data_IF_418210912039
#
_entry.id   IF_418210912039
#
_cell.length_a   1.000
_cell.length_b   1.000
_cell.length_c   1.000
_cell.angle_alpha   90.00
_cell.angle_beta   90.00
_cell.angle_gamma   90.00
#
_symmetry.space_group_name_H-M   'P 1'
#
loop_
_entity.id
_entity.type
_entity.pdbx_description
1 polymer ?
#
# COMPACT_ATOMS: atom_id res chain seq x y z
N UNK A 1 27.38 0.73 28.87
CA UNK A 1 27.21 1.40 27.41
C UNK A 1 26.50 2.39 28.69
N UNK A 2 26.93 3.69 28.14
CA UNK A 2 26.67 4.97 28.93
C UNK A 2 24.96 5.13 28.40
N UNK A 3 24.07 5.21 29.54
CA UNK A 3 22.85 5.79 29.34
C UNK A 3 22.56 6.78 28.83
N UNK A 4 23.34 7.96 28.44
CA UNK A 4 23.45 8.83 28.07
C UNK A 4 23.77 8.72 26.40
N UNK A 5 24.57 7.92 25.73
CA UNK A 5 24.64 7.37 24.34
C UNK A 5 23.49 6.70 23.89
N UNK A 6 22.83 5.65 24.34
CA UNK A 6 21.47 5.40 24.41
C UNK A 6 20.16 6.34 24.01
N UNK A 7 20.07 7.63 25.19
CA UNK A 7 19.05 8.18 24.75
C UNK A 7 19.31 8.88 23.68
N UNK A 8 20.78 9.77 23.45
CA UNK A 8 21.15 10.41 22.16
C UNK A 8 21.26 9.33 20.53
N UNK A 9 21.24 8.07 20.68
CA UNK A 9 21.10 7.31 19.66
C UNK A 9 19.45 7.14 19.82
N UNK A 10 18.61 7.13 20.43
CA UNK A 10 17.21 7.21 20.21
C UNK A 10 16.52 8.30 19.53
N UNK A 11 17.44 9.55 20.51
CA UNK A 11 17.17 10.47 19.54
C UNK A 11 17.39 10.99 18.19
N UNK A 12 18.35 10.27 17.92
CA UNK A 12 19.03 10.72 16.56
C UNK A 12 17.85 9.29 15.26
N UNK A 13 17.22 8.43 16.46
CA UNK A 13 16.51 7.50 15.20
C UNK A 13 15.50 8.15 15.52
N UNK A 14 14.48 9.21 16.13
CA UNK A 14 13.81 9.95 16.22
C UNK A 14 13.90 10.78 15.10
N UNK A 15 14.83 11.15 14.72
CA UNK A 15 14.39 12.29 13.45
C UNK A 15 15.36 11.39 12.12
N UNK A 16 15.75 10.73 12.31
CA UNK A 16 15.57 9.23 11.39
C UNK A 16 14.06 9.31 10.73
N UNK A 17 13.16 8.60 11.08
CA UNK A 17 12.26 8.14 11.26
C UNK A 17 11.11 9.67 10.48
N UNK A 18 11.97 10.45 10.95
CA UNK A 18 10.89 11.82 10.12
C UNK A 18 11.48 12.24 8.93
N UNK A 19 13.60 11.69 8.62
CA UNK A 19 13.41 12.00 7.17
C UNK A 19 13.50 10.68 6.19
N UNK A 20 13.27 9.74 6.50
CA UNK A 20 12.73 8.42 5.59
C UNK A 20 11.67 8.39 4.70
N UNK A 21 10.45 8.87 5.15
CA UNK A 21 9.59 9.33 3.94
C UNK A 21 10.10 10.77 3.36
N UNK A 22 10.86 11.28 3.72
CA UNK A 22 11.48 12.57 2.59
C UNK A 22 12.36 12.02 1.82
N UNK A 23 13.24 11.40 2.56
CA UNK A 23 14.41 11.05 1.63
C UNK A 23 13.92 9.76 0.20
N UNK A 24 12.86 8.91 0.76
CA UNK A 24 12.02 7.90 -0.40
C UNK A 24 11.25 8.96 -1.56
N UNK A 25 11.04 9.95 -0.90
CA UNK A 25 10.67 11.15 -2.30
C UNK A 25 11.73 11.56 -3.10
N UNK A 26 12.80 12.06 -2.41
CA UNK A 26 13.90 12.23 -3.60
C UNK A 26 13.91 10.98 -4.71
N UNK A 27 14.31 10.10 -4.19
CA UNK A 27 14.29 8.49 -5.07
C UNK A 27 13.36 8.47 -5.97
N UNK A 28 11.83 9.22 -5.80
CA UNK A 28 10.76 8.83 -6.53
C UNK A 28 10.80 9.74 -7.39
N UNK A 29 11.37 11.28 -7.41
CA UNK A 29 11.97 12.18 -8.34
C UNK A 29 13.01 11.76 -8.93
N UNK A 30 13.82 10.78 -8.57
CA UNK A 30 15.35 10.83 -9.72
C UNK A 30 14.54 9.56 -10.69
N UNK A 31 15.21 9.59 -11.81
CA UNK A 31 14.66 9.06 -13.43
C UNK A 31 15.79 7.64 -13.26
N UNK A 32 16.95 8.10 -12.60
CA UNK A 32 17.52 6.74 -12.34
C UNK A 32 18.05 6.23 -11.41
N UNK A 33 17.54 6.46 -10.13
CA UNK A 33 17.75 6.26 -8.63
C UNK A 33 18.18 4.78 -8.82
N UNK A 34 19.05 4.79 -8.58
CA UNK A 34 20.12 2.93 -7.85
C UNK A 34 18.92 2.72 -6.91
N UNK A 35 17.71 1.81 -6.85
CA UNK A 35 17.30 1.45 -5.63
C UNK A 35 18.23 0.83 -4.48
N UNK A 36 19.70 0.42 -4.86
CA UNK A 36 20.44 0.25 -4.04
C UNK A 36 20.58 1.29 -2.84
N UNK A 37 20.82 2.64 -2.93
CA UNK A 37 21.29 3.63 -1.99
C UNK A 37 20.07 3.38 -1.07
N UNK A 38 18.76 3.63 -1.61
CA UNK A 38 17.20 3.68 -0.69
C UNK A 38 17.78 2.14 0.28
N UNK A 39 17.47 0.56 -0.66
CA UNK A 39 17.67 -0.25 0.84
C UNK A 39 18.82 0.21 1.53
N UNK A 40 20.06 0.38 0.94
CA UNK A 40 20.59 0.82 2.56
C UNK A 40 20.87 1.46 3.74
N UNK A 41 20.02 2.59 2.54
CA UNK A 41 19.27 3.38 3.70
C UNK A 41 18.46 2.88 4.85
N UNK A 42 17.73 2.13 4.41
CA UNK A 42 16.54 0.98 5.36
C UNK A 42 16.97 -0.08 5.95
N UNK A 43 17.73 -0.53 5.29
CA UNK A 43 18.55 -1.41 6.08
C UNK A 43 19.39 -1.16 7.57
N UNK A 44 20.01 0.18 6.93
CA UNK A 44 21.04 0.81 8.25
C UNK A 44 19.99 1.22 9.48
N UNK A 45 18.71 1.94 8.70
CA UNK A 45 17.27 2.72 9.79
C UNK A 45 16.78 1.49 10.55
N UNK A 46 16.43 0.22 9.65
CA UNK A 46 16.41 -1.06 10.63
C UNK A 46 17.24 -1.55 10.90
N UNK A 47 18.74 -1.74 10.98
CA UNK A 47 19.59 -2.12 11.80
C UNK A 47 19.90 -1.69 13.34
N UNK A 48 19.68 0.13 12.83
CA UNK A 48 19.67 1.18 14.35
C UNK A 48 18.18 1.07 14.97
N UNK A 49 17.01 0.53 14.67
CA UNK A 49 15.99 0.55 15.17
C UNK A 49 16.48 -0.78 15.99
N UNK A 50 16.42 -2.10 15.25
CA UNK A 50 16.38 -3.94 16.00
C UNK A 50 17.84 -3.15 16.88
N UNK A 51 18.75 -2.27 17.11
CA UNK A 51 19.77 -2.55 17.56
C UNK A 51 19.89 -1.68 19.17
N UNK A 52 18.42 -0.94 18.91
CA UNK A 52 17.43 -0.18 20.10
C UNK A 52 16.71 -0.41 20.54
N UNK A 53 16.27 -1.67 20.19
CA UNK A 53 14.67 -2.16 21.14
C UNK A 53 15.18 -4.02 20.95
N UNK A 54 16.34 -4.64 20.87
CA UNK A 54 16.31 -5.93 20.77
C UNK A 54 15.56 -7.02 21.66
N UNK A 55 14.49 -6.63 22.42
CA UNK A 55 14.02 -7.12 23.32
C UNK A 55 12.14 -7.86 23.26
N UNK A 56 11.21 -7.03 22.03
CA UNK A 56 10.10 -6.99 22.16
C UNK A 56 9.52 -7.17 20.85
N UNK A 57 10.02 -7.63 19.66
CA UNK A 57 9.54 -7.17 18.58
C UNK A 57 8.98 -8.98 18.13
N UNK A 58 7.56 -9.09 17.67
CA UNK A 58 7.37 -10.59 16.92
C UNK A 58 8.20 -10.29 15.72
N UNK A 59 9.34 -10.60 16.02
CA UNK A 59 9.68 -11.59 14.52
C UNK A 59 9.24 -12.24 13.83
N UNK A 60 8.09 -13.40 13.47
CA UNK A 60 6.76 -13.85 13.20
C UNK A 60 7.10 -13.33 11.59
N UNK A 61 6.56 -12.35 11.96
CA UNK A 61 5.78 -11.60 10.67
C UNK A 61 6.78 -11.56 8.84
N UNK A 62 8.13 -10.63 9.71
CA UNK A 62 9.13 -10.76 8.66
C UNK A 62 9.77 -12.15 8.68
N UNK A 63 9.58 -13.22 9.56
CA UNK A 63 10.20 -14.16 9.35
C UNK A 63 9.29 -15.24 7.59
N UNK A 64 7.85 -15.03 8.38
CA UNK A 64 6.75 -15.48 7.48
C UNK A 64 6.86 -14.78 5.89
N UNK A 65 7.59 -13.49 5.81
CA UNK A 65 7.65 -12.50 4.36
C UNK A 65 9.00 -13.58 4.12
N UNK A 66 9.83 -13.54 5.05
CA UNK A 66 11.69 -13.87 4.27
C UNK A 66 10.83 -15.17 3.83
N UNK A 67 10.68 -16.45 4.79
CA UNK A 67 10.71 -17.85 3.81
C UNK A 67 9.46 -17.46 3.07
N UNK A 68 8.59 -17.07 2.71
CA UNK A 68 8.09 -16.44 1.38
C UNK A 68 8.79 -16.70 0.35
N UNK A 69 9.44 -15.79 -0.04
CA UNK A 69 10.55 -15.01 -0.78
C UNK A 69 11.43 -16.10 -1.05
N UNK A 70 11.71 -17.05 0.04
CA UNK A 70 13.02 -17.98 0.22
C UNK A 70 12.16 -19.17 -0.56
N UNK A 71 10.71 -19.62 -0.81
CA UNK A 71 9.94 -20.57 -1.21
C UNK A 71 10.02 -20.52 -2.26
N UNK A 72 9.76 -19.21 -2.81
CA UNK A 72 9.76 -18.55 -4.33
C UNK A 72 11.06 -19.03 -4.64
N UNK A 73 12.28 -18.37 -3.75
CA UNK A 73 13.41 -18.24 -4.79
C UNK A 73 13.78 -20.53 -4.69
N UNK A 74 13.28 -20.71 -4.17
CA UNK A 74 13.67 -22.41 -4.01
C UNK A 74 13.35 -22.80 -5.39
N UNK A 75 12.14 -22.65 -6.37
CA UNK A 75 11.45 -23.06 -7.18
C UNK A 75 12.00 -22.07 -8.83
N UNK A 76 12.43 -21.52 -8.72
CA UNK A 76 12.92 -20.66 -9.58
C UNK A 76 14.53 -19.45 -9.32
N UNK A 77 14.94 -19.87 -10.63
CA UNK A 77 16.35 -19.26 -10.54
C UNK A 77 16.07 -17.87 -9.89
N UNK A 78 15.91 -16.71 -9.58
CA UNK A 78 15.54 -15.90 -9.18
C UNK A 78 16.78 -14.40 -10.14
N UNK A 79 15.93 -13.49 -10.85
CA UNK A 79 16.93 -13.13 -11.68
C UNK A 79 16.95 -11.51 -10.91
N UNK A 80 17.88 -11.02 -10.29
CA UNK A 80 18.68 -9.91 -9.49
C UNK A 80 17.44 -8.46 -9.27
N UNK A 81 16.91 -8.68 -9.65
CA UNK A 81 16.03 -7.16 -9.63
C UNK A 81 14.37 -7.84 -8.90
N UNK A 82 14.03 -9.16 -9.05
CA UNK A 82 12.69 -9.54 -7.85
C UNK A 82 12.84 -9.49 -6.53
N UNK A 83 14.17 -9.79 -5.74
CA UNK A 83 14.25 -10.01 -4.39
C UNK A 83 14.14 -8.36 -3.85
N UNK A 84 14.81 -7.75 -4.14
CA UNK A 84 14.72 -6.09 -4.03
C UNK A 84 13.50 -5.46 -3.92
N UNK A 85 12.45 -5.59 -4.78
CA UNK A 85 11.24 -5.21 -4.15
C UNK A 85 10.41 -5.59 -3.03
N UNK A 86 10.47 -6.81 -2.54
CA UNK A 86 9.84 -7.84 -1.68
C UNK A 86 10.91 -7.26 0.11
N UNK A 87 12.29 -7.51 -0.57
CA UNK A 87 12.97 -7.01 0.15
C UNK A 87 13.05 -5.63 1.16
N UNK A 88 12.37 -4.49 0.32
CA UNK A 88 11.67 -2.91 0.41
C UNK A 88 10.50 -3.00 1.45
N UNK A 89 9.53 -4.32 0.64
CA UNK A 89 8.47 -4.09 1.29
C UNK A 89 8.27 -4.51 3.06
N UNK A 90 9.35 -5.54 3.17
CA UNK A 90 9.60 -6.11 4.48
C UNK A 90 10.62 -5.29 5.45
N UNK A 91 11.15 -4.66 4.92
CA UNK A 91 12.59 -3.79 5.47
C UNK A 91 11.15 -2.84 6.22
N UNK A 92 10.37 -2.10 4.95
CA UNK A 92 9.46 -1.34 5.45
C UNK A 92 8.73 -1.69 6.58
N UNK A 93 8.33 -3.07 6.38
CA UNK A 93 7.50 -3.06 7.67
C UNK A 93 7.75 -3.72 9.19
N UNK A 94 9.30 -3.91 8.65
CA UNK A 94 10.08 -4.19 10.26
C UNK A 94 9.94 -2.73 10.67
N UNK A 95 10.75 -1.80 9.99
CA UNK A 95 10.82 -0.44 10.46
C UNK A 95 9.05 0.28 11.39
N UNK A 96 8.13 -0.33 10.38
CA UNK A 96 6.87 0.10 10.97
C UNK A 96 6.62 -0.54 12.63
N UNK A 97 7.20 -1.78 12.57
CA UNK A 97 7.01 -2.63 13.67
C UNK A 97 7.31 -2.11 14.93
N UNK A 98 8.75 -1.27 14.98
CA UNK A 98 9.57 -0.94 15.80
C UNK A 98 9.05 0.82 16.23
N UNK A 99 8.10 1.06 15.43
CA UNK A 99 7.36 2.76 16.12
C UNK A 99 6.56 2.33 17.54
N UNK A 100 7.03 3.59 17.85
CA UNK A 100 6.30 4.08 19.33
C UNK A 100 4.91 5.04 18.55
N UNK A 101 3.97 5.08 19.23
CA UNK A 101 2.41 5.80 18.88
C UNK A 101 3.34 7.20 18.67
N UNK A 102 3.88 7.57 19.16
CA UNK A 102 4.43 8.92 18.57
C UNK A 102 4.83 8.97 17.62
N UNK A 103 6.13 8.41 17.01
CA UNK A 103 6.76 8.16 15.92
C UNK A 103 5.84 7.68 14.65
N UNK A 104 4.63 6.82 15.05
CA UNK A 104 3.84 7.06 13.94
C UNK A 104 3.25 8.15 13.67
N UNK A 105 2.87 8.97 14.43
CA UNK A 105 1.76 10.46 14.47
C UNK A 105 2.96 11.35 13.85
N UNK A 106 4.40 11.19 14.47
CA UNK A 106 5.38 11.87 13.53
C UNK A 106 5.13 11.35 11.80
N UNK A 107 5.50 10.32 11.64
CA UNK A 107 5.83 9.93 9.99
C UNK A 107 4.10 10.11 9.20
N UNK A 108 3.10 10.30 10.11
CA UNK A 108 1.66 10.41 9.17
C UNK A 108 1.98 11.98 9.10
N UNK A 109 2.85 12.87 10.16
CA UNK A 109 2.94 14.10 9.61
C UNK A 109 3.30 14.90 8.04
N UNK A 110 5.11 14.01 8.65
CA UNK A 110 5.72 13.98 7.49
C UNK A 110 5.07 13.41 6.35
N UNK A 111 4.80 12.37 6.22
CA UNK A 111 4.02 11.57 4.81
C UNK A 111 2.76 12.55 4.27
N UNK A 112 2.13 13.47 4.60
CA UNK A 112 1.55 14.37 4.45
C UNK A 112 2.13 15.80 3.75
N UNK A 113 2.81 15.75 4.70
CA UNK A 113 3.69 17.07 4.32
C UNK A 113 4.60 16.93 3.00
N UNK A 114 4.51 15.64 2.69
CA UNK A 114 5.26 15.31 1.17
C UNK A 114 4.54 15.98 0.03
N UNK A 115 3.02 15.80 0.35
CA UNK A 115 2.52 16.96 -0.66
C UNK A 115 2.88 18.00 -0.91
N UNK A 116 3.58 18.90 -0.20
CA UNK A 116 3.89 19.92 -0.26
C UNK A 116 5.26 20.03 -0.93
N UNK A 117 6.03 19.37 -0.79
CA UNK A 117 7.27 18.72 -1.32
C UNK A 117 6.91 18.06 -3.20
N UNK A 118 5.67 17.35 -2.95
CA UNK A 118 5.44 17.48 -4.52
C UNK A 118 5.03 18.29 -5.37
N UNK A 119 4.31 19.26 -4.81
CA UNK A 119 3.62 20.50 -5.69
C UNK A 119 4.44 20.71 -6.80
N UNK A 120 5.91 21.31 -6.51
CA UNK A 120 6.80 21.94 -7.40
C UNK A 120 7.46 20.70 -8.53
N UNK A 121 6.84 19.66 -8.37
CA UNK A 121 7.39 18.50 -9.17
C UNK A 121 6.56 18.00 -9.95
N UNK A 122 4.55 18.51 -10.11
CA UNK A 122 3.52 18.66 -10.53
C UNK A 122 3.82 18.70 -12.37
N UNK A 123 3.14 17.72 -12.88
CA UNK A 123 3.52 18.55 -14.28
C UNK A 123 2.14 19.14 -14.53
N UNK A 124 2.11 20.41 -14.28
CA UNK A 124 0.48 21.58 -14.65
C UNK A 124 0.14 21.57 -15.78
N UNK A 125 1.01 21.75 -16.53
CA UNK A 125 0.97 21.70 -17.91
C UNK A 125 0.49 20.80 -18.85
N UNK A 126 0.13 19.50 -18.21
CA UNK A 126 -0.66 18.61 -18.56
C UNK A 126 -1.96 17.65 -18.15
N UNK A 127 -2.50 18.73 -17.60
CA UNK A 127 -4.13 18.81 -16.74
C UNK A 127 -4.88 18.01 -17.61
N UNK A 128 -4.46 16.33 -17.88
CA UNK A 128 -5.86 16.06 -18.38
C UNK A 128 -6.94 15.21 -17.79
N UNK A 129 -7.39 15.81 -17.80
CA UNK A 129 -8.83 15.23 -16.22
C UNK A 129 -9.64 13.98 -17.50
N UNK A 130 -9.47 12.77 -17.39
CA UNK A 130 -10.73 12.12 -17.98
C UNK A 130 -11.79 12.33 -16.57
N UNK A 131 -12.37 13.19 -17.36
CA UNK A 131 -13.48 13.90 -16.57
C UNK A 131 -15.25 13.33 -17.04
N UNK A 132 -15.03 12.64 -18.16
CA UNK A 132 -16.10 11.64 -18.18
C UNK A 132 -16.68 10.66 -17.01
N UNK A 133 -16.22 10.62 -16.29
CA UNK A 133 -16.43 10.05 -14.67
C UNK A 133 -16.98 10.74 -13.70
N UNK A 134 -16.78 12.29 -14.30
CA UNK A 134 -17.65 12.92 -12.96
C UNK A 134 -18.60 13.14 -13.48
N UNK A 135 -20.07 12.71 -13.00
CA UNK A 135 -21.45 12.50 -13.41
C UNK A 135 -22.01 14.12 -13.79
N UNK A 136 -21.04 15.27 -13.14
CA UNK A 136 -21.89 16.33 -13.68
C UNK A 136 -21.20 16.67 -14.85
N UNK A 137 -21.22 16.82 -15.89
CA UNK A 137 -21.48 17.45 -17.42
C UNK A 137 -20.68 18.96 -17.38
N UNK A 138 -21.44 19.72 -16.04
CA UNK A 138 -20.88 21.28 -15.74
C UNK A 138 -19.43 21.67 -15.32
N UNK A 139 -19.05 20.34 -14.40
CA UNK A 139 -17.73 20.84 -13.86
C UNK A 139 -16.83 19.78 -15.19
N UNK A 140 -16.62 19.09 -15.86
CA UNK A 140 -16.37 18.69 -17.01
C UNK A 140 -15.83 19.52 -18.18
N UNK A 141 -16.50 20.63 -18.58
CA UNK A 141 -16.39 21.92 -19.01
C UNK A 141 -15.26 23.09 -18.89
N UNK A 142 -15.05 22.81 -17.33
CA UNK A 142 -15.03 24.06 -16.09
C UNK A 142 -13.43 23.72 -16.23
N UNK A 143 -13.05 21.92 -16.39
CA UNK A 143 -11.85 21.36 -16.12
C UNK A 143 -10.54 21.70 -17.01
N UNK A 144 -9.68 21.59 -17.17
CA UNK A 144 -8.52 21.69 -18.00
C UNK A 144 -8.54 20.02 -18.81
N UNK A 145 -8.22 20.11 -19.79
CA UNK A 145 -8.56 18.17 -20.42
C UNK A 145 -7.38 16.97 -20.39
N UNK A 146 -6.10 17.65 -19.29
CA UNK A 146 -4.79 17.10 -19.39
C UNK A 146 -4.17 16.31 -17.97
N UNK A 147 -4.07 15.46 -17.44
CA UNK A 147 -4.02 14.61 -16.30
C UNK A 147 -3.11 15.05 -15.64
N UNK A 148 -2.65 15.39 -14.40
CA UNK A 148 -1.79 15.98 -14.13
C UNK A 148 -0.94 14.61 -13.61
N UNK A 149 0.57 14.99 -13.36
CA UNK A 149 1.45 13.62 -12.45
C UNK A 149 1.90 13.97 -12.25
N UNK A 150 2.62 13.49 -10.83
CA UNK A 150 4.13 14.06 -10.76
C UNK A 150 5.07 13.70 -11.85
N UNK A 151 6.29 14.33 -11.95
CA UNK A 151 7.27 14.22 -12.76
C UNK A 151 7.97 12.69 -12.75
N UNK A 152 7.63 12.06 -14.08
CA UNK A 152 8.15 10.94 -13.54
C UNK A 152 7.96 9.87 -13.12
N UNK A 153 6.71 10.70 -12.51
CA UNK A 153 5.77 8.85 -11.62
C UNK A 153 4.24 9.00 -12.85
N UNK A 154 3.94 7.86 -13.19
CA UNK A 154 2.95 7.27 -14.20
C UNK A 154 1.70 8.03 -13.34
N UNK A 155 0.67 7.99 -13.89
CA UNK A 155 -1.04 8.63 -13.60
C UNK A 155 -1.23 8.13 -12.88
N UNK A 156 -1.11 6.42 -12.98
CA UNK A 156 -1.94 5.90 -11.61
C UNK A 156 -1.02 5.63 -10.10
N UNK A 157 0.07 5.70 -10.61
CA UNK A 157 1.07 5.69 -9.27
C UNK A 157 0.78 7.33 -8.47
N UNK A 158 0.91 8.03 -9.46
CA UNK A 158 0.77 10.05 -8.83
C UNK A 158 -0.77 9.47 -8.01
N UNK A 159 -1.84 8.91 -8.45
CA UNK A 159 -3.12 9.09 -8.45
C UNK A 159 -3.23 8.18 -6.98
N UNK A 160 -2.41 6.87 -6.91
CA UNK A 160 -1.96 6.12 -5.26
C UNK A 160 -1.43 6.98 -4.32
N UNK A 161 -1.00 7.59 -4.82
CA UNK A 161 0.07 8.33 -3.50
C UNK A 161 -0.94 9.48 -2.63
N UNK A 162 -1.24 10.01 -3.82
CA UNK A 162 -1.99 11.15 -3.43
C UNK A 162 -3.57 10.53 -2.82
N UNK A 163 -4.01 9.57 -3.21
CA UNK A 163 -5.33 8.73 -2.08
C UNK A 163 -4.71 8.72 -0.91
N UNK A 164 -3.60 7.89 -0.93
CA UNK A 164 -3.38 7.78 0.86
C UNK A 164 -2.54 8.58 1.18
N UNK A 165 -2.35 9.71 0.78
CA UNK A 165 -2.22 11.11 1.87
C UNK A 165 -3.47 11.48 2.22
N UNK A 166 -4.37 11.68 1.65
CA UNK A 166 -6.07 12.22 1.74
C UNK A 166 -6.08 11.23 2.84
N UNK A 167 -6.23 9.91 2.72
CA UNK A 167 -6.95 9.16 3.96
C UNK A 167 -5.52 9.27 5.10
N UNK A 168 -4.59 9.87 4.81
CA UNK A 168 -3.76 9.80 6.22
C UNK A 168 -4.18 11.54 7.08
N UNK A 169 -4.36 12.46 5.76
CA UNK A 169 -4.67 13.86 5.83
C UNK A 169 -6.29 13.47 6.99
N UNK A 170 -6.95 13.04 6.36
CA UNK A 170 -8.43 12.82 6.72
C UNK A 170 -8.51 12.35 8.15
N UNK A 171 -7.42 11.29 8.74
CA UNK A 171 -7.50 10.26 9.54
C UNK A 171 -6.86 11.90 10.43
N UNK A 172 -6.06 12.62 10.03
CA UNK A 172 -4.89 13.74 11.54
C UNK A 172 -6.54 14.34 11.48
N UNK A 173 -7.10 14.80 10.61
CA UNK A 173 -8.13 16.14 10.79
C UNK A 173 -9.26 15.11 11.67
N UNK A 174 -9.83 14.34 11.63
CA UNK A 174 -10.81 13.62 12.47
C UNK A 174 -10.54 13.59 13.89
N UNK A 175 -9.01 13.42 14.42
CA UNK A 175 -8.60 12.76 15.69
C UNK A 175 -7.91 13.92 15.75
N UNK A 176 -7.34 15.06 15.36
CA UNK A 176 -6.06 15.75 15.89
C UNK A 176 -7.14 16.92 16.79
N UNK A 177 -6.70 17.20 18.09
CA UNK A 177 -7.13 17.85 19.12
C UNK A 177 -6.43 19.63 18.89
N UNK A 178 -5.85 19.85 18.34
CA UNK A 178 -5.21 21.27 18.05
C UNK A 178 -5.77 21.82 17.40
N UNK A 179 -6.51 22.61 17.19
CA UNK A 179 -7.06 23.46 16.28
C UNK A 179 -6.69 24.08 14.88
N UNK A 180 -5.48 24.01 15.40
CA UNK A 180 -4.13 24.84 14.20
C UNK A 180 -3.94 23.62 13.27
N UNK A 181 -3.37 22.87 14.06
CA UNK A 181 -2.65 21.35 13.01
C UNK A 181 -3.75 20.79 12.81
N UNK A 182 -5.35 20.47 13.05
CA UNK A 182 -6.44 20.10 12.31
C UNK A 182 -6.81 20.99 11.58
N UNK A 183 -6.91 22.15 11.13
CA UNK A 183 -7.07 22.80 10.38
C UNK A 183 -6.15 22.43 8.88
N UNK A 184 -4.52 22.28 9.14
CA UNK A 184 -3.68 22.09 8.36
C UNK A 184 -3.86 20.91 7.95
N UNK A 185 -4.31 19.67 8.65
CA UNK A 185 -4.49 18.64 8.35
C UNK A 185 -5.69 18.30 7.02
N UNK A 186 -6.77 18.98 7.72
CA UNK A 186 -7.58 19.41 6.40
C UNK A 186 -7.46 20.08 5.43
N UNK A 187 -6.54 20.94 5.20
CA UNK A 187 -6.40 21.91 4.40
C UNK A 187 -5.54 20.84 3.06
N UNK A 188 -4.32 19.63 3.63
CA UNK A 188 -3.39 19.29 3.10
C UNK A 188 -4.66 17.84 2.38
N UNK A 189 -5.46 17.78 3.14
CA UNK A 189 -6.02 15.92 2.77
C UNK A 189 -6.98 16.76 1.23
N UNK A 190 -7.25 17.89 1.68
CA UNK A 190 -8.24 18.24 0.41
C UNK A 190 -7.23 18.63 -0.72
N UNK A 191 -6.24 19.07 -0.22
CA UNK A 191 -5.45 19.15 -1.63
C UNK A 191 -4.97 17.74 -2.19
N UNK A 192 -4.48 17.19 -1.12
CA UNK A 192 -4.22 15.76 -1.78
C UNK A 192 -5.21 14.85 -2.81
N UNK A 193 -6.84 15.02 -2.14
CA UNK A 193 -7.52 14.39 -2.40
C UNK A 193 -7.89 15.23 -4.02
N UNK A 194 -8.14 16.39 -3.94
CA UNK A 194 -7.76 17.47 -5.45
C UNK A 194 -6.96 16.75 -6.64
N UNK A 195 -5.83 16.96 -5.56
CA UNK A 195 -4.74 15.81 -6.89
C UNK A 195 -4.53 14.84 -7.41
N UNK A 196 -5.27 14.17 -6.21
CA UNK A 196 -5.81 12.32 -7.00
C UNK A 196 -6.95 12.76 -7.73
N UNK A 197 -7.76 12.97 -7.90
CA UNK A 197 -9.06 13.30 -8.73
C UNK A 197 -8.10 13.92 -10.26
N UNK A 198 -7.40 15.25 -10.08
CA UNK A 198 -6.97 15.69 -11.22
C UNK A 198 -5.67 14.44 -11.96
N UNK A 199 -5.95 13.81 -11.14
CA UNK A 199 -4.87 12.38 -11.96
C UNK A 199 -6.00 11.53 -12.86
N UNK A 200 -6.75 12.26 -13.13
CA UNK A 200 -7.88 11.28 -13.84
C UNK A 200 -8.14 9.74 -13.68
N UNK A 201 -7.31 9.22 -12.69
CA UNK A 201 -7.35 7.91 -12.47
C UNK A 201 -8.80 7.37 -11.62
N UNK A 202 -9.92 6.70 -12.42
CA UNK A 202 -11.12 6.35 -11.83
C UNK A 202 -10.37 5.47 -10.12
N UNK A 203 -9.59 5.03 -10.48
CA UNK A 203 -9.18 4.24 -8.68
C UNK A 203 -8.87 5.64 -7.70
N UNK A 204 -8.33 7.13 -8.24
CA UNK A 204 -7.59 8.03 -7.44
C UNK A 204 -8.98 8.37 -6.53
N UNK A 205 -10.23 8.64 -6.83
CA UNK A 205 -11.70 8.74 -6.93
C UNK A 205 -12.47 8.20 -5.87
N UNK A 206 -12.68 6.95 -6.57
CA UNK A 206 -13.62 6.12 -5.81
C UNK A 206 -12.89 5.42 -4.50
N UNK A 207 -11.68 4.77 -4.52
CA UNK A 207 -11.20 4.25 -3.75
C UNK A 207 -10.93 4.53 -2.26
N UNK A 208 -10.33 6.08 -1.80
CA UNK A 208 -10.14 6.64 -0.91
C UNK A 208 -11.85 7.28 -0.32
N UNK A 209 -12.88 7.50 -1.37
CA UNK A 209 -13.92 7.46 -0.99
C UNK A 209 -14.34 6.31 -0.05
N UNK A 210 -14.73 5.49 -0.89
CA UNK A 210 -14.89 3.70 -0.16
C UNK A 210 -14.08 3.71 1.00
N UNK A 211 -12.63 3.91 1.37
CA UNK A 211 -12.33 3.61 2.36
C UNK A 211 -12.27 4.50 3.77
N UNK A 212 -12.78 5.94 3.49
CA UNK A 212 -13.07 6.44 4.50
C UNK A 212 -14.62 6.35 4.81
N UNK A 213 -15.68 5.78 3.77
CA UNK A 213 -17.13 5.99 4.07
C UNK A 213 -16.97 4.01 4.92
N UNK A 214 -16.36 3.31 4.49
CA UNK A 214 -16.55 2.48 5.40
C UNK A 214 -15.86 2.14 6.53
N UNK A 215 -14.76 2.96 6.41
CA UNK A 215 -13.71 3.30 7.88
C UNK A 215 -14.41 3.94 8.88
N UNK A 216 -15.64 5.02 8.45
CA UNK A 216 -16.39 5.75 9.26
C UNK A 216 -17.52 4.78 9.99
N UNK A 217 -18.24 4.14 8.89
CA UNK A 217 -19.32 2.82 9.06
C UNK A 217 -18.81 2.26 10.49
N UNK A 218 -17.14 1.19 10.27
CA UNK A 218 -16.76 0.32 10.96
C UNK A 218 -16.02 1.24 11.85
N UNK A 219 -15.93 2.16 12.00
CA UNK A 219 -15.38 2.91 13.23
C UNK A 219 -16.95 3.55 14.21
N UNK A 220 -18.11 3.59 13.72
CA UNK A 220 -19.05 3.63 14.32
C UNK A 220 -19.79 2.58 15.37
N UNK A 221 -19.60 1.44 14.32
CA UNK A 221 -20.34 0.01 14.93
C UNK A 221 -18.94 -0.51 15.48
N UNK A 222 -17.82 0.05 15.96
CA UNK A 222 -16.61 -0.33 16.52
C UNK A 222 -16.54 -1.60 17.15
N UNK A 223 -17.65 -1.84 18.18
CA UNK A 223 -17.85 -2.72 19.36
C UNK A 223 -18.47 -4.09 18.54
N UNK A 224 -19.40 -3.70 17.35
CA UNK A 224 -20.21 -4.84 16.76
C UNK A 224 -18.83 -5.81 15.60
N UNK A 225 -18.13 -4.38 15.00
CA UNK A 225 -16.89 -4.84 14.30
C UNK A 225 -15.84 -5.69 14.68
N UNK A 226 -15.35 -5.13 16.00
CA UNK A 226 -14.36 -6.07 16.83
C UNK A 226 -14.85 -7.60 17.28
N UNK A 227 -15.98 -7.50 16.96
CA UNK A 227 -16.74 -9.11 17.96
C UNK A 227 -16.76 -10.19 16.38
N UNK A 228 -17.05 -9.52 15.57
CA UNK A 228 -16.92 -10.58 14.49
C UNK A 228 -16.11 -10.22 13.31
N UNK A 229 -15.01 -9.33 13.94
CA UNK A 229 -13.69 -9.27 13.01
C UNK A 229 -13.55 -10.17 11.97
N UNK A 230 -13.33 -11.49 12.70
CA UNK A 230 -12.60 -12.65 11.56
C UNK A 230 -13.75 -12.80 10.59
N UNK A 231 -14.96 -12.83 10.80
CA UNK A 231 -16.07 -12.72 9.53
C UNK A 231 -16.09 -11.86 8.91
N UNK A 232 -15.92 -10.71 9.27
CA UNK A 232 -15.69 -9.14 8.47
C UNK A 232 -14.49 -9.35 7.69
N UNK A 233 -13.26 -10.40 8.14
CA UNK A 233 -12.33 -9.72 7.32
C UNK A 233 -12.13 -10.94 6.37
N UNK A 234 -12.87 -11.66 6.77
CA UNK A 234 -13.13 -13.20 5.55
C UNK A 234 -14.15 -12.62 4.31
N UNK A 235 -15.62 -12.17 4.77
CA UNK A 235 -16.28 -11.70 3.89
C UNK A 235 -15.84 -10.59 3.19
N UNK A 236 -14.88 -9.44 4.08
CA UNK A 236 -14.17 -8.65 2.51
C UNK A 236 -13.27 -9.04 1.74
N UNK A 237 -12.48 -10.10 1.89
CA UNK A 237 -11.43 -11.14 0.91
C UNK A 237 -12.41 -11.81 -0.24
N UNK A 238 -13.12 -12.65 0.46
CA UNK A 238 -13.82 -13.45 -0.37
C UNK A 238 -14.71 -12.63 -1.20
N UNK A 239 -15.25 -11.52 -0.86
CA UNK A 239 -16.12 -10.43 -1.36
C UNK A 239 -15.55 -9.85 -2.41
N UNK A 240 -14.73 -9.28 -2.32
CA UNK A 240 -13.54 -8.54 -3.33
C UNK A 240 -13.12 -9.23 -4.39
N UNK A 241 -12.43 -10.49 -4.23
CA UNK A 241 -12.15 -11.72 -5.09
C UNK A 241 -13.09 -12.07 -5.92
N UNK A 242 -14.35 -12.44 -5.12
CA UNK A 242 -15.53 -12.63 -6.18
C UNK A 242 -15.83 -11.53 -7.02
N UNK A 243 -15.99 -10.33 -6.69
CA UNK A 243 -16.09 -9.32 -7.22
C UNK A 243 -15.12 -9.16 -8.35
N UNK A 244 -13.81 -9.00 -8.02
CA UNK A 244 -12.89 -9.38 -9.36
C UNK A 244 -12.83 -10.77 -10.41
N UNK A 245 -13.08 -12.02 -9.37
CA UNK A 245 -13.22 -12.52 -10.28
C UNK A 245 -14.58 -12.06 -11.76
N UNK A 246 -15.67 -11.59 -11.11
CA UNK A 246 -16.89 -11.37 -12.09
C UNK A 246 -16.37 -10.02 -12.86
N UNK A 247 -15.62 -8.43 -12.42
CA UNK A 247 -15.16 -8.13 -13.03
C UNK A 247 -14.28 -8.22 -14.64
N UNK A 248 -13.50 -9.13 -14.54
CA UNK A 248 -12.44 -9.50 -15.20
C UNK A 248 -12.97 -10.76 -16.11
N UNK A 249 -14.36 -11.83 -15.78
CA UNK A 249 -15.20 -12.64 -16.64
C UNK A 249 -15.21 -12.04 -17.84
N UNK A 250 -14.91 -13.01 -18.94
CA UNK A 250 -14.92 -12.86 -20.66
C UNK A 250 -16.15 -11.98 -21.14
N UNK A 251 -17.21 -12.49 -20.34
CA UNK A 251 -18.45 -11.37 -20.19
C UNK A 251 -19.10 -10.60 -19.31
N UNK A 252 -18.04 -10.21 -18.48
CA UNK A 252 -17.80 -9.21 -17.61
C UNK A 252 -18.05 -7.52 -18.01
N UNK A 253 -18.25 -6.97 -17.42
CA UNK A 253 -18.72 -5.17 -17.58
C UNK A 253 -16.82 -4.48 -17.90
N UNK A 254 -16.19 -5.51 -17.75
CA UNK A 254 -15.20 -4.82 -18.13
C UNK A 254 -14.45 -5.09 -19.26
N UNK A 255 -15.02 -6.64 -20.04
CA UNK A 255 -14.76 -7.11 -21.02
C UNK A 255 -15.76 -6.49 -22.40
N UNK A 256 -16.80 -5.87 -21.47
CA UNK A 256 -17.53 -4.86 -22.92
C UNK A 256 -17.68 -3.43 -22.55
N UNK A 257 -16.65 -2.90 -21.58
CA UNK A 257 -16.28 -1.26 -21.56
C UNK A 257 -15.50 -0.41 -23.06
N UNK A 258 -14.67 0.23 -22.39
CA UNK A 258 -13.43 1.33 -23.23
C UNK A 258 -12.79 0.12 -23.69
N UNK A 259 -12.44 0.52 -25.10
CA UNK A 259 -11.18 -0.09 -25.05
C UNK A 259 -9.70 -0.63 -24.34
N UNK A 260 -9.82 0.56 -23.30
CA UNK A 260 -8.59 0.13 -22.36
C UNK A 260 -8.86 -0.60 -21.59
N UNK A 261 -10.17 -0.46 -20.96
CA UNK A 261 -10.86 -1.86 -19.75
C UNK A 261 -10.75 -3.41 -20.98
N UNK A 262 -10.98 -3.44 -22.05
CA UNK A 262 -11.37 -4.25 -22.55
C UNK A 262 -9.57 -5.07 -22.54
N UNK A 263 -8.58 -4.08 -22.91
CA UNK A 263 -7.15 -4.46 -23.13
C UNK A 263 -6.92 -5.47 -21.45
N UNK A 264 -7.33 -4.63 -20.04
CA UNK A 264 -6.95 -5.49 -18.79
C UNK A 264 -8.29 -6.53 -18.89
N UNK A 265 -8.61 -6.96 -19.43
CA UNK A 265 -9.57 -8.01 -19.37
C UNK A 265 -8.64 -9.40 -20.24
N UNK A 266 -8.50 -8.71 -21.29
CA UNK A 266 -7.57 -9.71 -22.14
C UNK A 266 -6.20 -10.41 -21.57
N UNK A 267 -5.54 -9.13 -20.69
CA UNK A 267 -4.42 -9.22 -20.03
C UNK A 267 -4.60 -10.35 -18.82
N UNK A 268 -5.35 -9.99 -18.14
CA UNK A 268 -5.56 -10.77 -16.96
C UNK A 268 -6.15 -12.12 -17.78
N UNK A 269 -6.90 -12.42 -18.36
CA UNK A 269 -7.06 -13.83 -19.01
C UNK A 269 -5.93 -14.17 -19.67
N UNK A 270 -4.90 -13.49 -20.08
CA UNK A 270 -3.49 -13.88 -20.90
C UNK A 270 -2.92 -14.25 -19.42
N UNK A 271 -2.99 -13.78 -18.64
CA UNK A 271 -1.92 -13.95 -16.93
C UNK A 271 -2.62 -15.19 -16.25
N UNK A 272 -4.22 -15.72 -16.56
CA UNK A 272 -4.83 -16.63 -15.97
C UNK A 272 -4.20 -17.83 -16.87
N UNK A 273 -4.47 -17.60 -17.79
CA UNK A 273 -4.58 -19.18 -18.87
C UNK A 273 -2.61 -19.22 -19.00
N UNK A 274 -1.38 -18.40 -18.71
CA UNK A 274 -0.05 -18.97 -18.47
C UNK A 274 0.14 -19.21 -16.95
N UNK A 275 -0.21 -19.01 -16.20
CA UNK A 275 -0.29 -19.21 -14.71
C UNK A 275 -0.81 -20.66 -14.76
N UNK A 276 -1.65 -21.58 -15.27
CA UNK A 276 -2.16 -22.60 -15.46
C UNK A 276 -1.68 -23.46 -16.20
N UNK A 277 -0.46 -23.08 -17.34
CA UNK A 277 -0.01 -24.15 -18.02
C UNK A 277 0.28 -25.50 -17.82
N UNK A 278 0.99 -25.75 -16.84
CA UNK A 278 1.36 -26.93 -15.92
C UNK A 278 0.93 -26.27 -14.32
N UNK A 279 0.89 -28.09 -13.91
CA UNK A 279 0.81 -28.12 -12.60
C UNK A 279 1.57 -27.40 -11.72
N UNK A 280 3.12 -27.77 -12.17
CA UNK A 280 4.29 -26.98 -11.97
C UNK A 280 4.25 -25.28 -11.48
N UNK A 281 3.64 -24.81 -12.85
CA UNK A 281 3.33 -23.23 -12.95
C UNK A 281 1.94 -22.85 -12.02
N UNK A 282 1.25 -23.66 -11.94
CA UNK A 282 0.36 -23.07 -10.80
C UNK A 282 0.51 -22.85 -9.49
N UNK A 283 1.87 -24.05 -9.25
CA UNK A 283 1.77 -24.07 -7.39
C UNK A 283 2.94 -23.35 -7.12
N UNK A 284 3.89 -23.41 -8.22
CA UNK A 284 4.81 -22.38 -7.61
C UNK A 284 5.06 -21.10 -8.52
N UNK A 285 4.54 -20.90 -9.48
CA UNK A 285 4.94 -19.48 -10.25
C UNK A 285 5.58 -20.05 -11.80
N UNK A 286 6.05 -18.98 -12.09
CA UNK A 286 6.47 -19.12 -13.40
C UNK A 286 8.22 -18.27 -13.16
N UNK A 287 7.75 -17.58 -12.25
CA UNK A 287 9.32 -16.88 -12.28
C UNK A 287 8.68 -15.08 -12.23
N UNK A 288 9.07 -14.15 -11.68
CA UNK A 288 9.26 -12.78 -11.55
C UNK A 288 9.25 -12.33 -13.27
N UNK A 289 8.23 -11.81 -13.44
CA UNK A 289 8.29 -10.87 -14.76
C UNK A 289 7.92 -12.13 -16.15
N UNK A 290 8.26 -13.22 -15.92
CA UNK A 290 8.03 -13.81 -17.41
C UNK A 290 6.66 -14.43 -17.77
N UNK A 291 5.51 -14.02 -17.08
CA UNK A 291 4.24 -14.35 -17.59
C UNK A 291 4.04 -12.50 -18.26
N UNK A 292 4.47 -11.85 -17.30
CA UNK A 292 4.48 -10.06 -17.96
C UNK A 292 4.83 -9.84 -19.29
N UNK A 293 6.14 -10.41 -19.49
CA UNK A 293 7.24 -10.31 -20.71
C UNK A 293 6.01 -11.20 -22.01
N UNK A 294 5.75 -12.33 -21.44
CA UNK A 294 4.87 -13.32 -22.44
C UNK A 294 3.78 -12.54 -22.75
N UNK A 295 2.55 -12.24 -21.99
CA UNK A 295 1.70 -11.11 -22.43
C UNK A 295 1.89 -9.75 -22.75
N UNK A 296 2.85 -9.31 -23.05
CA UNK A 296 3.24 -8.33 -23.26
C UNK A 296 3.67 -8.47 -25.17
N UNK A 297 3.89 -9.43 -24.85
CA UNK A 297 4.21 -9.78 -26.50
C UNK A 297 2.95 -10.15 -27.48
N UNK A 298 1.68 -10.76 -26.47
CA UNK A 298 0.24 -11.09 -27.08
C UNK A 298 -0.39 -9.72 -26.77
N UNK A 299 -0.32 -8.98 -25.73
CA UNK A 299 -1.84 -8.10 -25.56
C UNK A 299 -1.25 -6.90 -25.93
N UNK A 300 -1.81 -6.34 -26.74
CA UNK A 300 -1.09 -4.45 -27.19
C UNK A 300 -2.33 -3.35 -26.60
N UNK A 301 -1.60 -2.60 -26.12
CA UNK A 301 -2.50 -1.11 -25.48
C UNK A 301 -3.14 -0.59 -26.90
N UNK A 302 -4.70 -0.65 -27.11
CA UNK A 302 -5.39 0.23 -28.00
C UNK A 302 -4.39 1.05 -28.63
N UNK A 303 -4.16 0.87 -29.91
CA UNK A 303 -3.81 1.90 -31.20
C UNK A 303 -2.37 2.66 -30.78
N UNK A 304 -1.66 1.21 -30.14
CA UNK A 304 -0.11 1.03 -29.57
C UNK A 304 1.01 -0.43 -30.35
N UNK A 305 1.87 -0.46 -30.91
CA UNK A 305 2.33 -1.76 -30.78
C UNK A 305 3.10 -1.51 -29.25
N UNK A 306 2.88 -1.14 -28.45
CA UNK A 306 2.67 -1.32 -27.23
C UNK A 306 2.38 -2.25 -26.02
N UNK A 307 2.88 -3.67 -25.65
CA UNK A 307 2.58 -4.51 -24.82
C UNK A 307 2.05 -4.05 -23.51
N UNK A 308 1.51 -4.57 -22.42
CA UNK A 308 0.81 -4.58 -21.85
C UNK A 308 1.74 -5.39 -20.43
N UNK A 309 2.76 -4.80 -19.89
CA UNK A 309 3.70 -5.33 -19.47
C UNK A 309 3.24 -5.80 -17.77
N UNK A 310 1.72 -5.94 -17.38
CA UNK A 310 1.76 -6.29 -16.00
C UNK A 310 0.53 -6.77 -15.83
N UNK A 311 -0.83 -7.41 -14.90
CA UNK A 311 -2.03 -7.78 -14.54
C UNK A 311 -3.34 -6.74 -14.97
N UNK A 312 -2.97 -6.19 -13.84
CA UNK A 312 -3.40 -4.58 -13.50
C UNK A 312 -4.19 -5.39 -12.18
N UNK A 313 -3.76 -6.67 -11.62
CA UNK A 313 -4.02 -7.25 -10.68
C UNK A 313 -2.99 -7.40 -9.60
N UNK A 314 -2.61 -6.95 -8.76
CA UNK A 314 -1.78 -7.62 -7.66
C UNK A 314 -1.48 -9.21 -7.30
N UNK A 315 -2.54 -9.91 -7.28
CA UNK A 315 -3.11 -11.23 -6.78
C UNK A 315 -2.88 -12.00 -7.90
N UNK A 316 -3.35 -11.53 -9.65
CA UNK A 316 -2.88 -12.49 -10.85
C UNK A 316 -1.23 -11.85 -10.83
N UNK A 317 -0.76 -10.74 -10.35
CA UNK A 317 0.87 -11.14 -10.76
C UNK A 317 1.06 -11.92 -9.78
N UNK A 318 1.05 -11.89 -8.38
CA UNK A 318 1.36 -13.34 -7.73
C UNK A 318 1.23 -14.69 -7.94
N UNK A 319 0.13 -14.87 -8.63
CA UNK A 319 0.17 -16.15 -9.35
C UNK A 319 0.85 -16.45 -10.51
N UNK A 320 0.83 -15.80 -11.04
CA UNK A 320 1.63 -16.01 -12.70
C UNK A 320 3.76 -15.67 -11.69
N UNK A 321 3.67 -15.05 -10.71
CA UNK A 321 5.40 -14.85 -10.36
C UNK A 321 5.46 -15.75 -9.95
N UNK A 322 4.62 -16.15 -8.47
CA UNK A 322 5.33 -17.12 -7.46
C UNK A 322 4.24 -18.49 -7.39
N UNK A 323 2.94 -18.40 -7.99
CA UNK A 323 2.21 -19.58 -7.75
C UNK A 323 0.92 -19.29 -7.14
N UNK A 324 0.23 -20.05 -6.78
CA UNK A 324 -1.43 -19.97 -5.55
C UNK A 324 -1.06 -20.44 -4.44
N UNK A 325 0.10 -21.15 -3.74
CA UNK A 325 0.76 -21.20 -2.66
C UNK A 325 1.17 -20.00 -2.30
N UNK A 326 1.81 -19.32 -2.41
CA UNK A 326 1.85 -17.36 -2.62
C UNK A 326 0.54 -17.13 -2.55
N UNK A 327 0.17 -16.86 -3.36
CA UNK A 327 -1.69 -16.28 -3.56
C UNK A 327 -1.97 -16.35 -1.76
N UNK A 328 -2.27 -17.93 -1.71
CA UNK A 328 -2.80 -18.03 -0.69
C UNK A 328 -2.26 -17.30 0.95
N UNK A 329 -1.01 -17.60 0.84
CA UNK A 329 -0.46 -16.74 2.02
C UNK A 329 -0.50 -15.63 2.33
N UNK A 330 -0.65 -14.67 1.02
CA UNK A 330 -1.04 -13.40 0.63
C UNK A 330 -2.39 -13.50 1.19
N UNK A 331 -3.37 -14.15 0.95
CA UNK A 331 -4.84 -14.00 1.35
C UNK A 331 -4.82 -13.99 2.86
N UNK A 332 -3.98 -15.06 3.86
CA UNK A 332 -3.63 -15.61 5.26
C UNK A 332 -3.60 -14.13 5.55
N UNK A 333 -2.17 -13.28 5.17
CA UNK A 333 -1.84 -12.43 5.83
C UNK A 333 -2.78 -11.06 5.90
N UNK A 334 -3.50 -10.76 4.55
CA UNK A 334 -4.46 -9.56 4.57
C UNK A 334 -5.43 -10.19 5.33
N UNK A 335 -5.54 -11.12 5.42
CA UNK A 335 -6.87 -12.17 6.83
C UNK A 335 -6.69 -11.40 7.97
N UNK A 336 -5.17 -11.93 8.47
CA UNK A 336 -4.79 -11.59 9.63
C UNK A 336 -4.75 -10.04 10.10
N UNK A 337 -4.44 -9.68 8.98
CA UNK A 337 -4.19 -8.36 9.78
C UNK A 337 -5.71 -7.01 9.10
N UNK A 338 -6.07 -7.62 8.39
CA UNK A 338 -7.79 -6.98 8.90
C UNK A 338 -8.08 -7.18 9.95
N UNK A 339 -8.18 -8.66 10.54
CA UNK A 339 -8.82 -9.25 11.79
C UNK A 339 -8.23 -8.16 12.91
N UNK A 340 -6.84 -8.62 13.05
CA UNK A 340 -6.34 -7.58 13.60
C UNK A 340 -6.92 -5.84 13.90
N UNK A 341 -6.88 -5.09 12.69
CA UNK A 341 -7.42 -3.96 12.29
C UNK A 341 -8.54 -3.74 13.20
N UNK A 342 -9.95 -4.84 12.87
CA UNK A 342 -11.24 -4.70 13.36
C UNK A 342 -11.36 -5.34 14.78
N UNK A 343 -10.20 -5.84 15.17
CA UNK A 343 -10.60 -6.50 16.62
C UNK A 343 -9.83 -5.42 17.56
N UNK A 344 -8.65 -4.45 17.40
CA UNK A 344 -8.04 -3.25 18.12
C UNK A 344 -9.26 -1.95 17.76
N UNK A 345 -9.66 -2.06 16.84
CA UNK A 345 -10.64 -1.02 16.77
C UNK A 345 -11.64 -0.38 17.95
N UNK A 346 -10.98 0.89 18.43
CA UNK A 346 -11.33 1.78 20.05
C UNK A 346 -10.46 1.62 21.06
N UNK A 347 -9.43 0.46 20.92
CA UNK A 347 -8.74 -0.01 21.64
C UNK A 347 -7.54 0.37 22.00
N UNK A 348 -6.85 0.96 20.31
CA UNK A 348 -5.75 2.16 20.49
C UNK A 348 -5.95 3.26 20.13
N UNK A 349 -4.87 3.82 19.93
CA UNK A 349 -4.93 5.28 19.56
C UNK A 349 -5.80 5.70 18.14
N UNK A 350 -6.65 5.98 18.33
CA UNK A 350 -7.86 6.62 17.63
C UNK A 350 -7.44 6.77 15.81
N UNK A 351 -6.08 7.65 15.99
CA UNK A 351 -5.47 8.25 15.25
C UNK A 351 -4.86 7.29 13.92
N UNK A 352 -4.14 6.41 14.77
CA UNK A 352 -3.65 4.81 14.13
C UNK A 352 -4.66 3.95 13.65
N UNK A 353 -5.64 3.82 14.49
CA UNK A 353 -6.89 2.98 13.84
C UNK A 353 -7.46 3.24 12.73
N UNK A 354 -7.86 4.23 12.44
CA UNK A 354 -8.21 4.52 11.40
C UNK A 354 -7.41 4.93 10.45
N UNK A 355 -6.17 5.74 10.17
CA UNK A 355 -5.16 5.53 9.29
C UNK A 355 -4.74 4.05 8.50
N UNK A 356 -4.30 3.10 9.94
CA UNK A 356 -4.49 1.46 9.42
C UNK A 356 -5.92 1.03 8.40
N UNK A 357 -6.90 1.21 9.42
CA UNK A 357 -8.12 0.94 8.95
C UNK A 357 -7.96 1.16 7.08
N UNK A 358 -8.31 2.43 7.08
CA UNK A 358 -8.51 3.34 5.71
C UNK A 358 -7.15 3.17 4.52
N UNK A 359 -6.07 2.83 4.93
CA UNK A 359 -5.43 2.64 4.13
C UNK A 359 -5.39 1.49 3.62
N UNK A 360 -5.40 0.17 4.70
CA UNK A 360 -5.80 -1.18 4.45
C UNK A 360 -6.76 -1.54 3.03
N UNK A 361 -7.85 -0.91 3.61
CA UNK A 361 -9.04 -0.96 2.61
C UNK A 361 -8.88 -0.33 1.48
N UNK A 362 -8.17 1.00 1.32
CA UNK A 362 -7.48 1.38 -0.25
C UNK A 362 -6.81 0.69 -0.72
N UNK A 363 -5.57 0.17 -0.05
CA UNK A 363 -5.03 -0.85 -0.82
C UNK A 363 -5.66 -1.82 -1.30
N UNK A 364 -6.19 -2.82 -0.15
CA UNK A 364 -6.80 -3.89 -1.30
C UNK A 364 -7.83 -3.41 -2.27
N UNK A 365 -8.55 -2.47 -2.07
CA UNK A 365 -9.57 -2.03 -3.37
C UNK A 365 -7.89 -1.87 -4.66
N UNK A 366 -7.23 -1.43 -4.17
CA UNK A 366 -6.26 -0.96 -5.33
C UNK A 366 -5.71 -1.94 -5.86
N UNK A 367 -5.01 -3.28 -5.17
CA UNK A 367 -4.78 -4.88 -5.04
C UNK A 367 -5.38 -5.20 -6.20
N UNK A 368 -6.69 -5.41 -6.12
CA UNK A 368 -7.64 -6.17 -6.75
C UNK A 368 -7.84 -5.44 -7.95
N UNK A 369 -7.51 -4.65 -8.61
CA UNK A 369 -7.41 -3.50 -10.11
C UNK A 369 -5.97 -2.74 -10.80
N UNK A 370 -5.21 -2.65 -9.77
CA UNK A 370 -4.08 -2.40 -10.25
C UNK A 370 -2.79 -3.52 -9.32
N UNK A 371 -1.75 -3.24 -10.10
CA UNK A 371 -0.81 -4.21 -9.68
C UNK A 371 0.24 -3.10 -9.09
N UNK A 372 0.06 -1.56 -9.34
CA UNK A 372 0.81 -0.81 -8.80
C UNK A 372 1.45 -0.61 -7.14
N UNK A 373 1.07 -1.52 -6.32
CA UNK A 373 1.23 -1.55 -4.68
C UNK A 373 3.00 -1.65 -4.61
N UNK A 374 3.08 -2.77 -6.01
CA UNK A 374 4.73 -2.93 -5.62
C UNK A 374 5.65 -2.77 -6.71
N UNK A 375 5.43 -1.42 -7.69
CA UNK A 375 6.16 -1.31 -8.59
C UNK A 375 7.02 -0.16 -8.67
N UNK A 376 7.00 0.72 -7.35
CA UNK A 376 8.15 1.43 -7.33
C UNK A 376 8.11 1.75 -6.06
N UNK A 377 9.79 1.89 -5.96
CA UNK A 377 10.30 1.90 -4.23
C UNK A 377 9.48 2.76 -3.39
N UNK A 378 9.09 3.88 -3.77
CA UNK A 378 8.03 4.36 -2.91
C UNK A 378 6.84 4.09 -2.32
N UNK A 379 6.27 3.07 -3.37
CA UNK A 379 4.95 2.56 -2.97
C UNK A 379 5.38 0.92 -2.10
N UNK A 380 6.06 0.59 -2.73
CA UNK A 380 6.79 -0.44 -1.85
C UNK A 380 6.74 -0.42 -0.17
N UNK A 381 7.67 0.58 0.11
CA UNK A 381 8.05 0.87 1.47
C UNK A 381 6.99 1.58 1.90
N UNK A 382 5.98 2.17 1.41
CA UNK A 382 4.39 2.74 1.73
C UNK A 382 4.24 1.78 2.04
N UNK A 383 3.39 0.77 0.76
CA UNK A 383 3.30 -0.37 1.27
C UNK A 383 3.56 -1.44 2.65
N UNK A 384 4.42 -1.68 2.56
CA UNK A 384 5.67 -2.21 3.59
C UNK A 384 5.14 -1.94 4.79
N UNK A 385 5.38 -0.21 5.03
CA UNK A 385 4.96 0.32 6.61
C UNK A 385 3.71 0.22 6.51
N UNK A 386 2.70 0.52 5.84
CA UNK A 386 1.85 0.06 6.39
C UNK A 386 1.15 -0.41 7.14
N UNK A 387 1.56 -2.08 6.05
CA UNK A 387 1.58 -3.18 6.25
C UNK A 387 1.64 -3.64 7.76
N UNK A 388 3.48 -3.18 8.29
CA UNK A 388 2.77 -3.32 9.68
C UNK A 388 1.76 -2.52 10.89
N UNK A 389 1.18 -1.98 10.38
CA UNK A 389 0.18 -0.85 11.40
C UNK A 389 -0.65 -2.14 12.36
N UNK A 390 -1.10 -3.37 11.63
CA UNK A 390 -2.23 -4.44 12.48
C UNK A 390 -1.44 -4.98 13.77
N UNK A 391 -0.30 -5.07 12.79
CA UNK A 391 0.68 -6.28 14.14
C UNK A 391 1.18 -5.65 15.02
N UNK A 392 1.66 -4.29 14.69
CA UNK A 392 2.00 -3.01 16.10
C UNK A 392 0.79 -2.85 16.82
N UNK A 393 -0.75 -2.81 16.45
CA UNK A 393 -1.50 -2.65 17.24
C UNK A 393 -1.42 -3.62 17.99
N UNK A 394 -1.74 -4.72 17.89
CA UNK A 394 -1.95 -6.09 18.14
C UNK A 394 -1.02 -6.25 19.71
N UNK A 395 0.14 -6.07 19.37
CA UNK A 395 1.62 -5.98 20.31
C UNK A 395 1.12 -4.67 21.36
N UNK A 396 0.67 -3.86 21.27
CA UNK A 396 0.09 -2.62 21.54
C UNK A 396 -0.98 -2.50 22.80
N UNK A 397 -1.90 -3.48 22.28
CA UNK A 397 -2.99 -3.89 22.93
C UNK A 397 -3.15 -4.93 24.07
N UNK A 398 -1.25 -5.50 24.47
CA UNK A 398 -1.45 -7.07 24.85
C UNK A 398 -1.40 -6.47 26.67
N UNK A 399 -2.29 -6.67 27.71
CA UNK A 399 -2.04 -6.28 28.65
C UNK A 399 -0.53 -6.31 29.16
N UNK A 400 0.51 -5.32 29.54
CA UNK A 400 1.35 -5.70 29.93
C UNK A 400 1.17 -6.47 31.29
N UNK A 401 1.43 -7.97 31.31
CA UNK A 401 1.78 -8.25 32.45
C UNK A 401 2.52 -7.64 33.82
N UNK A 402 1.80 -7.02 34.51
CA UNK A 402 1.89 -5.83 35.31
C UNK A 402 3.12 -7.42 36.21
N UNK A 403 4.40 -6.97 36.37
CA UNK A 403 4.67 -7.12 37.53
C UNK A 403 4.40 -6.91 38.86
N UNK A 404 3.92 -8.51 39.05
CA UNK A 404 3.23 -8.33 40.53
C UNK A 404 4.52 -7.87 41.74
N UNK A 405 4.06 -6.90 42.42
CA UNK A 405 4.73 -6.57 43.48
C UNK A 405 5.19 -7.39 44.58
N UNK A 406 6.73 -8.14 44.55
CA UNK A 406 6.72 -9.13 45.48
C UNK A 406 6.54 -8.07 46.60
N UNK A 407 5.51 -9.08 47.80
CA UNK A 407 5.01 -8.27 49.10
C UNK A 407 5.94 -8.95 49.81
N UNK A 408 7.56 -8.36 50.09
CA UNK A 408 7.92 -8.96 51.07
C UNK A 408 7.75 -7.94 52.49
#
# INVERSE_FOLDING_TARGET
MDSLLVERLRAAVLWLDALIPLSLLGFAFERNADPTVTVWILVLWCGLKLATRLAKTPLYGVLIGVLLVSLSALFHPLTISAPTDLILVLLACAAGLQQTPRQWRIAFWCLLAIVLVCLPFVEWDRFNGNLELIPFAPLRDWLPQEAIRIQRITINRSAYLFGLFSLIGYSLWRFERRPGLRRLAAVLASLSFVLALATGSRAAFAYPVLAVLFTEAFWRYRHVVARYARVLAASLLVGGLCFNVLLYWPSGPIAKGDPSDVGRAEVAQCFVSESVRSWQDFLGGQGYDRVSDRCAQKVFLPNSNKGIPHSHNAFLQVLADQGVVAVLLMVLVLWAGLTRLFSSLGRVAPVLSFVGLSCWLFMLAAALVESTLLKTVLQQVMTGYLLAIPWWMASASSPSVSSHPSSD
#
